data_IF_365340936314
#
_entry.id   IF_365340936314
#
_cell.length_a   1.000
_cell.length_b   1.000
_cell.length_c   1.000
_cell.angle_alpha   90.00
_cell.angle_beta   90.00
_cell.angle_gamma   90.00
#
_symmetry.space_group_name_H-M   'P 1'
#
loop_
_entity.id
_entity.type
_entity.pdbx_description
1 polymer ?
#
# COMPACT_ATOMS: atom_id res chain seq x y z
N UNK A 1 11.18 25.03 2.29
CA UNK A 1 9.92 24.68 1.53
C UNK A 1 10.01 23.49 1.30
N UNK A 2 11.27 23.04 0.50
CA UNK A 2 11.36 21.21 0.46
C UNK A 2 11.10 20.43 1.25
N UNK A 3 11.39 20.16 2.59
CA UNK A 3 11.44 19.25 3.70
C UNK A 3 9.74 19.57 4.03
N UNK A 4 9.20 20.45 4.00
CA UNK A 4 7.60 19.90 4.30
C UNK A 4 6.58 19.73 3.37
N UNK A 5 7.41 19.79 1.74
CA UNK A 5 6.51 19.03 0.58
C UNK A 5 7.24 17.29 0.86
N UNK A 6 8.29 17.19 1.31
CA UNK A 6 8.71 15.76 1.13
C UNK A 6 7.77 15.23 2.28
N UNK A 7 7.74 15.90 3.58
CA UNK A 7 6.89 14.79 4.23
C UNK A 7 5.50 14.96 4.18
N UNK A 8 4.91 15.83 3.43
CA UNK A 8 3.17 15.86 3.19
C UNK A 8 3.27 15.01 2.12
N UNK A 9 4.10 15.03 1.22
CA UNK A 9 4.22 13.73 0.21
C UNK A 9 4.04 11.88 0.75
N UNK A 10 4.84 12.15 1.71
CA UNK A 10 5.37 10.80 2.62
C UNK A 10 3.98 10.90 3.34
N UNK A 11 3.33 11.56 3.92
CA UNK A 11 1.99 11.23 4.86
C UNK A 11 0.96 11.25 3.82
N UNK A 12 1.02 11.36 2.74
CA UNK A 12 -0.10 11.45 1.73
C UNK A 12 -0.31 10.27 1.04
N UNK A 13 1.18 9.82 1.02
CA UNK A 13 1.19 7.92 0.45
C UNK A 13 0.99 7.14 1.68
N UNK A 14 2.01 6.75 2.58
CA UNK A 14 1.40 6.18 3.38
C UNK A 14 0.11 6.40 4.22
N UNK A 15 -0.94 7.32 3.94
CA UNK A 15 -2.39 7.23 4.40
C UNK A 15 -2.75 6.10 3.20
N UNK A 16 -2.46 6.32 1.54
CA UNK A 16 -2.92 5.57 0.58
C UNK A 16 -2.64 4.31 0.73
N UNK A 17 -1.33 4.05 1.07
CA UNK A 17 -1.00 2.43 1.41
C UNK A 17 -1.65 1.91 2.39
N UNK A 18 -2.17 2.42 3.49
CA UNK A 18 -3.11 1.77 4.00
C UNK A 18 -4.30 1.55 3.99
N UNK A 19 -5.03 2.72 3.51
CA UNK A 19 -5.68 2.08 2.76
C UNK A 19 -6.35 1.25 1.71
N UNK A 20 -5.11 1.01 0.57
CA UNK A 20 -5.11 -0.16 -0.24
C UNK A 20 -4.85 -1.71 0.56
N UNK A 21 -3.95 -1.38 1.75
CA UNK A 21 -3.61 -2.46 2.27
C UNK A 21 -4.62 -3.58 3.53
N UNK A 22 -5.54 -2.54 3.96
CA UNK A 22 -7.09 -2.36 4.47
C UNK A 22 -7.77 -3.37 3.84
N UNK A 23 -7.84 -3.17 2.68
CA UNK A 23 -8.39 -4.46 1.89
C UNK A 23 -8.75 -5.98 2.05
N UNK A 24 -6.74 -6.00 2.11
CA UNK A 24 -6.68 -7.24 2.10
C UNK A 24 -7.18 -7.67 3.40
N UNK A 25 -6.51 -6.98 4.56
CA UNK A 25 -6.64 -7.26 5.74
C UNK A 25 -8.23 -7.43 5.92
N UNK A 26 -9.38 -6.63 5.51
CA UNK A 26 -10.39 -6.90 5.81
C UNK A 26 -10.94 -8.34 5.39
N UNK A 27 -10.75 -8.44 4.27
CA UNK A 27 -10.58 -9.81 3.19
C UNK A 27 -10.90 -10.90 4.03
N UNK A 28 -8.97 -11.19 4.78
CA UNK A 28 -8.55 -12.09 5.44
C UNK A 28 -9.60 -12.38 6.96
N UNK A 29 -9.62 -10.98 7.43
CA UNK A 29 -10.41 -11.06 8.44
C UNK A 29 -12.22 -11.46 7.60
N UNK A 30 -12.75 -11.21 7.35
CA UNK A 30 -13.96 -11.74 7.19
C UNK A 30 -13.94 -13.85 6.57
N UNK A 31 -13.11 -13.99 6.13
CA UNK A 31 -12.80 -15.33 5.78
C UNK A 31 -12.32 -15.85 7.22
N UNK A 32 -11.60 -15.37 7.56
CA UNK A 32 -11.34 -16.43 9.22
C UNK A 32 -12.31 -16.00 10.74
N UNK A 33 -13.16 -14.79 10.70
CA UNK A 33 -14.45 -14.60 11.53
C UNK A 33 -15.06 -15.21 11.60
N UNK A 34 -15.98 -16.40 13.07
CA UNK A 34 -17.62 -16.67 12.90
C UNK A 34 -18.28 -15.64 13.39
N UNK A 35 -17.93 -14.73 13.74
CA UNK A 35 -19.16 -13.89 14.52
C UNK A 35 -20.05 -12.86 13.60
N UNK A 36 -20.89 -13.42 13.30
CA UNK A 36 -22.13 -12.58 12.06
C UNK A 36 -22.08 -10.80 12.10
N UNK A 37 -22.04 -10.88 13.11
CA UNK A 37 -22.32 -8.93 13.26
C UNK A 37 -21.22 -8.47 12.55
N UNK A 38 -19.70 -9.06 12.77
CA UNK A 38 -18.65 -7.91 12.35
C UNK A 38 -18.43 -8.50 10.80
N UNK A 39 -18.95 -9.98 10.38
CA UNK A 39 -19.17 -9.83 9.03
C UNK A 39 -20.16 -9.72 8.36
N UNK A 40 -21.02 -8.85 9.07
CA UNK A 40 -22.02 -7.77 8.28
C UNK A 40 -21.52 -6.60 8.06
N UNK A 41 -20.84 -6.00 8.82
CA UNK A 41 -19.98 -4.95 9.00
C UNK A 41 -18.38 -4.90 8.18
N UNK A 42 -18.08 -5.91 8.04
CA UNK A 42 -17.15 -6.31 6.64
C UNK A 42 -17.98 -5.71 5.51
N UNK A 43 -18.62 -6.77 5.42
CA UNK A 43 -19.84 -6.57 3.90
C UNK A 43 -20.28 -5.24 3.78
N UNK A 44 -20.13 -4.38 5.00
CA UNK A 44 -20.94 -2.93 4.51
C UNK A 44 -19.69 -2.18 3.72
N UNK A 45 -18.46 -2.27 4.32
CA UNK A 45 -17.06 -1.10 4.29
C UNK A 45 -16.97 -1.95 3.08
N UNK A 46 -16.47 -3.28 2.81
CA UNK A 46 -15.60 -3.94 2.14
C UNK A 46 -15.82 -3.33 0.20
N UNK A 47 -16.87 -3.13 -0.32
CA UNK A 47 -16.94 -2.77 -1.57
C UNK A 47 -16.46 -1.55 -1.56
N UNK A 48 -16.74 -0.46 -1.00
CA UNK A 48 -16.13 0.80 -1.06
C UNK A 48 -14.55 1.26 -1.09
N UNK A 49 -13.94 -0.25 0.15
CA UNK A 49 -12.36 -0.41 -0.27
C UNK A 49 -11.88 -0.55 -1.43
N UNK A 50 -13.09 -1.68 -1.73
CA UNK A 50 -12.58 -2.24 -3.13
C UNK A 50 -12.59 -1.51 -3.71
N UNK A 51 -13.35 -0.74 -4.38
CA UNK A 51 -13.36 -0.01 -5.31
C UNK A 51 -12.10 1.79 -5.43
N UNK A 52 -11.93 1.69 -4.35
CA UNK A 52 -10.73 2.57 -4.09
C UNK A 52 -9.25 2.26 -3.95
N UNK A 53 -9.37 0.77 -3.76
CA UNK A 53 -7.83 0.00 -4.14
C UNK A 53 -7.22 0.15 -5.17
N UNK A 54 -7.52 0.20 -6.22
CA UNK A 54 -6.66 0.30 -7.55
C UNK A 54 -6.04 2.05 -7.41
N UNK A 55 -7.12 2.78 -7.07
CA UNK A 55 -6.74 4.21 -7.29
C UNK A 55 -6.26 5.05 -6.02
N UNK A 56 -6.13 3.94 -4.62
CA UNK A 56 -5.42 4.34 -3.96
C UNK A 56 -3.85 3.73 -4.17
N UNK A 57 -3.44 2.67 -4.82
CA UNK A 57 -2.18 2.27 -4.81
C UNK A 57 -1.48 3.15 -6.02
N UNK A 58 -2.67 3.80 -7.06
CA UNK A 58 -1.70 4.67 -8.37
C UNK A 58 -0.87 6.03 -7.52
N UNK A 59 -2.01 6.62 -6.66
CA UNK A 59 -1.90 7.87 -5.88
C UNK A 59 -0.31 7.32 -4.99
N UNK A 60 -0.41 6.57 -4.34
CA UNK A 60 0.36 5.79 -3.72
C UNK A 60 1.67 5.67 -4.48
N UNK A 61 1.95 5.52 -5.16
CA UNK A 61 2.77 4.93 -6.27
C UNK A 61 3.61 6.80 -6.76
N UNK A 62 2.58 7.54 -7.00
CA UNK A 62 3.20 8.96 -7.86
C UNK A 62 3.53 9.78 -6.30
N UNK A 63 3.41 9.60 -5.20
CA UNK A 63 3.32 10.30 -3.95
C UNK A 63 4.81 9.76 -3.25
N UNK A 64 5.36 8.58 -3.36
CA UNK A 64 6.28 7.82 -2.77
C UNK A 64 7.12 8.38 -4.11
N UNK A 65 7.28 8.32 -5.41
CA UNK A 65 8.03 8.26 -6.18
C UNK A 65 8.69 9.75 -5.75
N UNK A 66 7.65 11.06 -5.86
CA UNK A 66 7.77 12.59 -5.25
C UNK A 66 8.88 12.65 -4.34
N UNK A 67 8.38 11.79 -2.93
CA UNK A 67 9.17 11.91 -1.95
C UNK A 67 10.40 11.27 -1.75
N UNK A 68 10.47 9.82 -2.20
CA UNK A 68 11.87 9.31 -2.42
C UNK A 68 12.64 10.37 -3.49
N UNK A 69 12.28 11.19 -4.24
CA UNK A 69 13.13 11.97 -5.42
C UNK A 69 13.60 13.18 -4.25
N UNK A 70 12.65 13.51 -3.63
CA UNK A 70 13.19 14.64 -2.31
C UNK A 70 13.73 14.37 -1.57
N UNK A 71 13.65 13.15 -1.19
CA UNK A 71 14.93 12.56 0.30
C UNK A 71 16.03 12.38 -0.26
N UNK A 72 16.55 12.22 -0.99
CA UNK A 72 17.81 11.76 -2.28
C UNK A 72 18.44 12.26 -2.56
N UNK A 73 18.15 13.74 -1.41
CA UNK A 73 19.83 14.91 -1.33
C UNK A 73 21.34 14.03 -0.35
N UNK A 74 20.46 12.86 0.57
CA UNK A 74 20.98 12.63 1.86
C UNK A 74 21.25 11.13 1.90
N UNK A 75 20.59 10.33 1.06
CA UNK A 75 20.57 8.69 1.09
C UNK A 75 21.35 7.40 0.54
N UNK A 76 21.90 6.81 1.28
CA UNK A 76 22.72 6.22 0.01
C UNK A 76 21.43 5.00 -0.97
N UNK A 77 21.64 4.28 -1.90
CA UNK A 77 21.26 4.07 -3.08
C UNK A 77 20.44 2.48 -2.77
N UNK A 78 20.10 2.30 -1.31
CA UNK A 78 19.85 1.24 -0.71
C UNK A 78 19.32 1.89 0.59
N UNK A 79 18.43 2.73 0.27
CA UNK A 79 17.37 3.18 1.48
C UNK A 79 16.34 2.28 1.39
N UNK A 80 15.31 2.50 2.68
CA UNK A 80 14.48 2.08 2.86
C UNK A 80 13.02 2.58 1.93
N UNK A 81 13.18 3.56 1.58
CA UNK A 81 12.45 4.65 0.60
C UNK A 81 12.12 3.58 -0.74
N UNK A 82 13.43 3.06 -0.90
CA UNK A 82 13.55 2.77 -2.48
C UNK A 82 12.79 1.11 -2.62
N UNK A 83 12.92 0.69 -1.03
CA UNK A 83 12.26 -1.07 -1.31
C UNK A 83 10.75 -0.38 -1.26
N UNK A 84 10.67 0.16 -0.22
CA UNK A 84 9.32 0.73 -0.39
C UNK A 84 8.25 0.84 -1.91
N UNK A 85 9.17 1.58 -2.71
CA UNK A 85 9.02 2.28 -3.94
C UNK A 85 8.62 0.74 -4.88
N UNK A 86 9.63 -0.03 -4.52
CA UNK A 86 9.87 -1.20 -5.63
C UNK A 86 8.72 -1.81 -5.13
N UNK A 87 8.46 -2.73 -4.04
CA UNK A 87 7.14 -3.02 -3.54
C UNK A 87 5.75 -2.22 -4.16
N UNK A 88 5.66 -1.26 -4.24
CA UNK A 88 4.39 -0.48 -4.25
C UNK A 88 4.60 -0.64 -5.95
N UNK A 89 5.02 -0.67 -6.35
CA UNK A 89 5.59 -0.56 -8.02
C UNK A 89 4.47 -2.28 -8.64
N UNK A 90 5.45 -3.61 -7.80
CA UNK A 90 5.15 -4.57 -7.96
C UNK A 90 3.54 -4.75 -7.96
N UNK A 91 3.47 -4.07 -6.88
CA UNK A 91 1.91 -4.07 -6.29
C UNK A 91 0.99 -3.51 -7.35
N UNK A 92 1.13 -2.08 -7.82
CA UNK A 92 0.28 -1.73 -9.15
C UNK A 92 0.55 -2.83 -10.27
N UNK A 93 1.63 -3.50 -10.70
CA UNK A 93 2.12 -4.08 -11.53
C UNK A 93 0.66 -5.53 -11.73
N UNK A 94 0.93 -6.44 -10.43
CA UNK A 94 -0.20 -7.10 -10.01
C UNK A 94 -1.70 -6.83 -9.92
N UNK A 95 -2.12 -6.00 -10.49
CA UNK A 95 -3.28 -5.00 -10.21
C UNK A 95 -3.81 -4.41 -10.96
N UNK A 96 -2.53 -3.67 -12.44
CA UNK A 96 -3.62 -3.42 -13.41
C UNK A 96 -3.50 -4.24 -15.06
N UNK A 97 -2.53 -4.87 -15.19
CA UNK A 97 -3.05 -6.05 -16.49
C UNK A 97 -2.02 -6.91 -16.74
N UNK A 98 -1.23 -6.96 -16.21
CA UNK A 98 0.18 -7.73 -16.79
C UNK A 98 0.47 -9.04 -16.27
N UNK A 99 -0.11 -9.79 -15.58
CA UNK A 99 -0.52 -10.35 -14.49
C UNK A 99 -2.00 -11.82 -13.79
N UNK A 100 -2.73 -11.05 -14.50
CA UNK A 100 -4.34 -11.66 -14.31
C UNK A 100 -4.38 -12.91 -14.67
N UNK A 101 -3.67 -13.05 -15.45
CA UNK A 101 -3.55 -14.57 -16.52
C UNK A 101 -3.39 -15.62 -15.23
N UNK A 102 -2.08 -15.27 -14.20
CA UNK A 102 -2.26 -16.31 -13.39
C UNK A 102 -3.23 -16.11 -11.99
N UNK A 103 -3.66 -16.96 -11.53
CA UNK A 103 -4.44 -17.03 -10.38
C UNK A 103 -3.82 -16.07 -8.93
N UNK A 104 -3.57 -15.16 -8.53
CA UNK A 104 -2.45 -14.25 -8.07
C UNK A 104 -3.13 -13.75 -7.38
N UNK A 105 -4.53 -13.75 -6.49
CA UNK A 105 -4.97 -12.93 -5.56
C UNK A 105 -4.09 -13.68 -4.32
N UNK A 106 -3.57 -14.47 -4.13
CA UNK A 106 -2.92 -14.94 -3.36
C UNK A 106 -1.59 -13.62 -2.99
N UNK A 107 -0.86 -13.51 -4.24
CA UNK A 107 0.37 -12.37 -4.12
C UNK A 107 -0.41 -11.72 -4.06
N UNK A 108 -1.47 -10.66 -4.60
CA UNK A 108 -1.58 -9.73 -4.22
C UNK A 108 -2.10 -9.37 -2.51
N UNK A 109 -2.46 -10.36 -1.60
CA UNK A 109 -2.44 -10.44 0.05
C UNK A 109 -1.18 -10.43 0.86
N UNK A 110 -0.25 -11.44 -0.06
CA UNK A 110 1.42 -11.42 0.34
C UNK A 110 2.16 -9.96 0.23
N UNK A 111 2.02 -9.47 -0.84
CA UNK A 111 2.52 -8.37 -1.06
C UNK A 111 2.07 -7.31 -0.24
N UNK A 112 0.64 -7.51 0.06
CA UNK A 112 -0.11 -6.07 0.92
C UNK A 112 0.92 -6.52 2.17
N UNK A 113 1.10 -7.36 3.03
CA UNK A 113 1.35 -7.66 4.18
C UNK A 113 3.09 -7.28 3.72
N UNK A 114 3.49 -7.65 2.81
CA UNK A 114 4.92 -7.04 2.64
C UNK A 114 5.11 -5.32 2.62
N UNK A 115 4.00 -4.75 2.15
CA UNK A 115 3.92 -3.38 1.73
C UNK A 115 3.78 -2.60 3.40
N UNK A 116 2.88 -3.49 4.15
CA UNK A 116 2.31 -2.50 5.53
C UNK A 116 4.09 -2.42 6.26
N UNK A 117 5.08 -3.78 6.57
CA UNK A 117 6.08 -3.83 6.98
C UNK A 117 7.23 -2.65 6.43
N UNK A 118 7.41 -2.96 4.95
CA UNK A 118 8.26 -1.75 4.33
C UNK A 118 7.84 -0.39 4.72
N UNK A 119 6.55 -0.18 4.88
CA UNK A 119 5.90 1.31 5.08
C UNK A 119 6.10 1.34 6.80
N UNK A 120 5.91 0.60 7.52
CA UNK A 120 6.82 0.84 8.63
C UNK A 120 7.85 0.56 8.99
N UNK A 121 8.97 -0.03 8.46
CA UNK A 121 10.17 0.28 8.88
C UNK A 121 10.76 1.22 8.39
N UNK A 122 10.18 1.63 6.99
CA UNK A 122 10.63 3.69 6.37
C UNK A 122 10.05 4.37 7.35
N UNK A 123 8.44 4.36 8.31
CA UNK A 123 8.45 5.26 9.15
C UNK A 123 9.42 5.65 10.63
N UNK A 124 9.70 4.40 10.91
CA UNK A 124 10.74 4.21 12.36
C UNK A 124 11.65 4.04 12.30
N UNK A 125 12.28 4.12 10.60
CA UNK A 125 13.77 3.83 10.50
C UNK A 125 14.12 4.67 9.60
N UNK A 126 13.16 5.43 9.49
CA UNK A 126 14.37 6.44 8.61
C UNK A 126 15.21 7.70 8.89
#
# INVERSE_FOLDING_TARGET
>A
MFKNQELLFGLISSLFILIHTSMYILQDLYISIKFKPLKLIINKVLPTISRLNTISLIISLFFTAFHVYLTNSSLSSFSSGYLLLLLLFLSTCTKLSFLNRFKLKQYSSILSYLLTLSLAVHIFFR
#
